data_IF_740167100737
#
_entry.id   IF_740167100737
#
_cell.length_a   1.000
_cell.length_b   1.000
_cell.length_c   1.000
_cell.angle_alpha   90.00
_cell.angle_beta   90.00
_cell.angle_gamma   90.00
#
_symmetry.space_group_name_H-M   'P 1'
#
loop_
_entity.id
_entity.type
_entity.pdbx_description
1 polymer ?
#
# COMPACT_ATOMS: atom_id res chain seq x y z
N UNK A 1 -3.79 11.39 -3.29
CA UNK A 1 -3.16 9.92 -3.13
C UNK A 1 -4.14 9.34 -2.53
N UNK A 2 -4.48 7.92 -2.92
CA UNK A 2 -5.05 7.21 -2.84
C UNK A 2 -5.09 6.17 -1.73
N UNK A 3 -6.17 5.06 -1.43
CA UNK A 3 -6.09 3.94 -0.52
C UNK A 3 -5.38 2.81 -1.47
N UNK A 4 -5.89 2.40 -2.74
CA UNK A 4 -4.72 1.69 -3.98
C UNK A 4 -3.96 2.39 -3.71
N UNK A 5 -3.12 3.35 -4.00
CA UNK A 5 -2.16 3.82 -4.01
C UNK A 5 -1.09 3.10 -2.51
N UNK A 6 -1.75 3.32 -1.69
CA UNK A 6 -0.91 2.77 -0.59
C UNK A 6 -0.96 1.19 -0.43
N UNK A 7 -1.84 0.71 -0.64
CA UNK A 7 -2.26 -0.74 -0.97
C UNK A 7 -0.78 -1.24 -1.99
N UNK A 8 -0.65 -0.76 -2.65
CA UNK A 8 0.44 -1.16 -3.74
C UNK A 8 1.44 -0.85 -3.44
N UNK A 9 1.80 0.16 -2.76
CA UNK A 9 3.45 0.83 -2.11
C UNK A 9 3.38 -0.39 -1.16
N UNK A 10 2.68 -0.52 -0.03
CA UNK A 10 2.97 -1.68 0.79
C UNK A 10 2.98 -2.94 0.08
N UNK A 11 2.43 -3.74 -1.01
CA UNK A 11 2.53 -4.63 -1.76
C UNK A 11 3.90 -4.85 -2.50
N UNK A 12 4.70 -3.73 -2.67
CA UNK A 12 5.92 -4.21 -2.98
C UNK A 12 7.09 -3.88 -2.52
N UNK A 13 6.48 -3.21 -1.11
CA UNK A 13 7.72 -3.49 -0.04
C UNK A 13 7.71 -4.62 1.22
N UNK A 14 6.53 -5.26 0.73
CA UNK A 14 7.08 -6.86 1.31
C UNK A 14 6.92 -7.56 0.86
N UNK A 15 6.63 -7.17 -0.86
CA UNK A 15 6.87 -8.70 -1.55
C UNK A 15 8.72 -8.74 -2.18
N UNK A 16 9.24 -6.97 -2.01
CA UNK A 16 10.54 -6.88 -2.85
C UNK A 16 10.36 -6.74 -4.56
N UNK A 17 9.17 -7.01 -4.63
CA UNK A 17 9.12 -7.23 -6.27
C UNK A 17 7.90 -6.44 -7.15
N UNK A 18 8.05 -5.86 -7.79
CA UNK A 18 7.00 -4.94 -8.65
C UNK A 18 5.74 -6.09 -9.49
N UNK A 19 6.58 -6.97 -9.97
CA UNK A 19 5.79 -8.12 -10.73
C UNK A 19 5.23 -9.02 -9.66
N UNK A 20 5.78 -9.67 -8.57
CA UNK A 20 5.23 -10.14 -7.55
C UNK A 20 3.78 -9.16 -6.71
N UNK A 21 4.46 -8.22 -6.58
CA UNK A 21 3.07 -7.23 -5.95
C UNK A 21 2.15 -7.01 -7.05
N UNK A 22 1.96 -6.84 -8.43
CA UNK A 22 1.08 -6.68 -9.56
C UNK A 22 0.40 -8.08 -9.40
N UNK A 23 0.99 -9.15 -9.04
CA UNK A 23 -0.06 -10.63 -9.03
C UNK A 23 -0.63 -10.83 -7.84
N UNK A 24 -0.27 -10.73 -6.49
CA UNK A 24 -0.93 -10.24 -5.39
C UNK A 24 -1.88 -9.33 -5.88
N UNK A 25 -2.03 -8.26 -6.07
CA UNK A 25 -2.78 -7.21 -6.05
C UNK A 25 -3.87 -7.27 -7.30
N UNK A 26 -3.94 -8.85 -8.08
CA UNK A 26 -4.41 -8.76 -9.37
C UNK A 26 -4.66 -7.85 -10.33
N UNK A 27 -3.84 -7.09 -10.83
CA UNK A 27 -3.65 -5.64 -11.79
C UNK A 27 -1.90 -6.30 -12.15
N UNK A 28 -2.20 -5.09 -13.96
CA UNK A 28 -0.57 -5.54 -14.57
C UNK A 28 0.45 -4.69 -13.96
N UNK A 29 2.01 -4.92 -14.44
CA UNK A 29 2.69 -4.20 -13.37
C UNK A 29 2.90 -2.97 -13.84
N UNK A 30 2.84 -2.65 -15.43
CA UNK A 30 2.58 -1.30 -15.60
C UNK A 30 1.87 -0.24 -15.15
N UNK A 31 0.56 -0.99 -14.65
CA UNK A 31 -0.53 -0.25 -13.71
C UNK A 31 0.06 0.36 -12.53
N UNK A 32 0.34 -0.65 -11.91
CA UNK A 32 1.00 -0.26 -10.34
C UNK A 32 2.05 0.34 -10.27
N UNK A 33 2.78 -0.23 -11.04
CA UNK A 33 4.24 0.50 -11.10
C UNK A 33 3.57 2.22 -11.57
N UNK A 34 2.49 2.72 -12.36
CA UNK A 34 2.33 3.91 -12.40
C UNK A 34 1.92 4.55 -11.39
N UNK A 35 0.96 3.78 -10.54
CA UNK A 35 0.23 4.51 -9.39
C UNK A 35 0.85 4.76 -8.19
N UNK A 36 2.39 3.79 -8.18
CA UNK A 36 3.01 4.26 -7.09
C UNK A 36 3.81 5.47 -7.34
N UNK A 37 4.61 5.63 -8.71
CA UNK A 37 5.14 6.60 -9.60
C UNK A 37 4.23 7.96 -8.93
N UNK A 38 2.80 7.79 -9.62
CA UNK A 38 2.12 8.89 -9.39
C UNK A 38 2.23 9.46 -7.63
N UNK A 39 2.18 8.58 -6.42
CA UNK A 39 2.39 9.01 -5.06
C UNK A 39 3.74 9.08 -4.81
N UNK A 40 4.72 8.66 -5.55
CA UNK A 40 6.14 9.13 -5.38
C UNK A 40 6.08 10.92 -5.85
N UNK A 41 5.37 11.47 -7.22
CA UNK A 41 5.73 12.46 -7.40
C UNK A 41 4.39 13.41 -6.73
N UNK A 42 3.60 12.86 -6.24
CA UNK A 42 2.50 13.64 -5.06
C UNK A 42 3.32 14.29 -4.06
N UNK A 43 4.12 13.18 -3.37
CA UNK A 43 4.91 13.36 -2.20
C UNK A 43 6.33 14.02 -2.34
N UNK A 44 6.65 14.38 -3.38
CA UNK A 44 8.11 14.71 -3.71
C UNK A 44 8.83 14.24 -3.52
N UNK A 45 8.83 13.05 -3.18
CA UNK A 45 9.99 12.33 -2.92
C UNK A 45 10.34 10.87 -3.37
N UNK A 46 11.10 9.89 -3.57
CA UNK A 46 11.53 8.79 -3.76
C UNK A 46 11.20 7.95 -2.94
N UNK A 47 10.09 6.60 -2.63
CA UNK A 47 9.57 6.00 -1.77
C UNK A 47 10.38 4.20 -1.80
N UNK A 48 10.51 3.78 -3.25
CA UNK A 48 11.28 2.45 -3.03
C UNK A 48 12.61 2.83 -4.33
N UNK A 49 13.55 1.93 -3.57
CA UNK A 49 15.07 1.63 -4.34
C UNK A 49 15.00 0.42 -4.94
N UNK A 50 14.79 1.29 -6.61
CA UNK A 50 14.96 0.24 -7.43
C UNK A 50 15.44 -0.53 -8.03
N UNK A 51 17.01 -0.06 -7.61
CA UNK A 51 18.40 -0.44 -8.09
C UNK A 51 18.73 -1.66 -7.18
N UNK A 52 17.84 -2.12 -6.99
CA UNK A 52 18.07 -2.91 -5.18
C UNK A 52 17.48 -4.27 -5.67
N UNK A 53 18.03 -5.20 -4.80
CA UNK A 53 16.87 -6.64 -5.81
C UNK A 53 17.25 -7.78 -4.50
N UNK A 54 16.19 -7.67 -3.96
CA UNK A 54 15.09 -7.04 -4.00
C UNK A 54 14.84 -5.56 -3.71
N UNK A 55 13.48 -5.10 -4.29
CA UNK A 55 13.11 -3.70 -4.07
C UNK A 55 13.15 -3.60 -2.71
N UNK A 56 13.17 -2.27 -2.21
CA UNK A 56 13.52 -1.68 -1.07
C UNK A 56 13.28 -0.30 -0.95
N UNK A 57 12.44 0.04 0.33
CA UNK A 57 12.47 1.08 0.60
C UNK A 57 13.19 2.30 0.89
N UNK A 58 13.14 2.91 0.40
CA UNK A 58 14.32 4.42 0.63
C UNK A 58 13.85 5.08 2.61
N UNK A 59 14.81 5.76 2.89
CA UNK A 59 14.70 6.21 4.40
C UNK A 59 13.40 6.91 3.93
N UNK A 60 12.57 8.00 3.05
CA UNK A 60 11.40 8.68 2.99
C UNK A 60 10.50 7.48 3.05
N UNK A 61 10.81 6.32 2.35
CA UNK A 61 9.62 5.14 2.05
C UNK A 61 9.29 4.61 2.95
N UNK A 62 10.21 4.35 4.36
CA UNK A 62 10.14 3.53 5.47
C UNK A 62 8.98 5.03 6.55
N UNK A 63 9.48 6.03 6.57
CA UNK A 63 8.50 6.54 6.79
C UNK A 63 7.31 6.96 6.92
N UNK A 64 6.86 6.97 5.44
CA UNK A 64 5.72 6.81 4.76
C UNK A 64 4.87 5.49 4.84
N UNK A 65 5.81 4.34 4.65
CA UNK A 65 5.37 3.24 5.20
C UNK A 65 4.41 2.94 6.74
N UNK A 66 5.52 3.23 7.25
CA UNK A 66 4.69 3.56 8.88
C UNK A 66 3.25 3.96 9.09
N UNK A 67 3.35 5.05 8.30
CA UNK A 67 1.81 5.48 8.21
C UNK A 67 0.86 5.14 7.59
N UNK A 68 1.60 4.66 6.42
CA UNK A 68 0.58 3.04 5.57
C UNK A 68 0.15 2.94 6.27
N UNK A 69 0.86 2.05 7.41
CA UNK A 69 0.46 0.86 8.06
C UNK A 69 -0.95 1.33 9.31
N UNK A 70 -0.24 2.45 9.29
CA UNK A 70 -1.45 3.05 10.47
C UNK A 70 -3.10 3.37 9.94
N UNK A 71 -2.71 3.74 8.97
CA UNK A 71 -3.87 4.38 7.95
C UNK A 71 -4.84 2.99 7.19
N UNK A 72 -4.03 1.97 7.33
CA UNK A 72 -5.02 0.72 6.42
C UNK A 72 -5.12 -0.16 7.55
N UNK A 73 -4.86 0.04 8.48
CA UNK A 73 -5.76 -0.47 10.20
C UNK A 73 -6.66 0.11 9.90
N UNK A 74 -6.94 1.67 10.18
CA UNK A 74 -7.98 2.30 10.26
C UNK A 74 -8.88 2.14 9.41
N UNK A 75 -8.48 2.05 7.97
CA UNK A 75 -9.58 2.22 7.13
C UNK A 75 -9.88 0.30 6.83
N UNK A 76 -9.64 -0.28 7.72
CA UNK A 76 -9.99 -1.83 7.11
C UNK A 76 -10.94 -1.90 8.57
N UNK A 77 -10.48 -1.03 9.88
CA UNK A 77 -11.66 -1.05 10.91
C UNK A 77 -13.15 -0.64 10.73
N UNK A 78 -13.23 0.07 9.83
CA UNK A 78 -14.73 0.66 9.33
C UNK A 78 -15.51 -0.22 9.44
N UNK A 79 -14.98 -1.58 8.21
CA UNK A 79 -15.87 -2.80 8.31
C UNK A 79 -16.26 -3.59 9.37
N UNK A 80 -15.18 -3.49 10.31
CA UNK A 80 -15.42 -4.28 11.50
C UNK A 80 -15.73 -3.67 12.27
N UNK A 81 -16.34 -2.00 12.65
CA UNK A 81 -16.58 -1.75 13.20
C UNK A 81 -18.18 -1.40 13.03
N UNK A 82 -18.66 -1.79 11.79
CA UNK A 82 -19.76 -2.27 11.12
C UNK A 82 -20.48 -3.27 11.14
N UNK A 83 -19.71 -4.28 11.14
CA UNK A 83 -19.50 -5.89 11.34
C UNK A 83 -20.24 -6.13 12.83
N UNK A 84 -19.39 -5.32 13.80
CA UNK A 84 -19.59 -5.06 15.13
C UNK A 84 -20.82 -4.51 15.78
N UNK A 85 -21.36 -4.12 14.71
CA UNK A 85 -22.77 -3.28 15.12
C UNK A 85 -24.18 -4.15 14.54
N UNK A 86 -23.15 -4.66 13.35
CA UNK A 86 -24.93 -5.59 12.52
C UNK A 86 -24.96 -6.87 14.04
N UNK A 87 -23.75 -7.54 14.57
CA UNK A 87 -23.60 -8.76 15.16
C UNK A 87 -24.57 -8.05 16.58
N UNK A 88 -24.61 -7.24 16.86
CA UNK A 88 -25.21 -6.43 18.00
C UNK A 88 -26.76 -6.72 17.94
N UNK A 89 -27.17 -6.01 16.76
CA UNK A 89 -28.72 -6.09 16.24
C UNK A 89 -28.90 -7.48 15.98
N UNK A 90 -28.14 -8.39 15.36
CA UNK A 90 -29.01 -9.54 15.07
C UNK A 90 -29.11 -11.12 16.19
N UNK A 91 -28.72 -10.31 17.89
CA UNK A 91 -28.72 -10.99 18.61
C UNK A 91 -30.35 -10.76 19.21
#
# INVERSE_FOLDING_TARGET
>A
MTIIQLEYLLAVANCGSFSLAAEHCFVTQPSLSMQIKSLEEELGVVLLDRSKKPVIPTEAGEVVLAEIRETLRAYDHIREAVAELLSLIHI
#
